data_IF_877062902707
#
_entry.id   IF_877062902707
#
_cell.length_a   1.000
_cell.length_b   1.000
_cell.length_c   1.000
_cell.angle_alpha   90.00
_cell.angle_beta   90.00
_cell.angle_gamma   90.00
#
_symmetry.space_group_name_H-M   'P 1'
#
loop_
_entity.id
_entity.type
_entity.pdbx_description
1 polymer ?
#
# COMPACT_ATOMS: atom_id res chain seq x y z
N UNK A 1 30.19 -0.69 -28.01
CA UNK A 1 29.59 -2.23 -27.94
C UNK A 1 28.20 -2.62 -27.07
N UNK A 2 26.87 -2.61 -28.05
CA UNK A 2 25.67 -2.41 -27.75
C UNK A 2 25.30 -3.89 -27.67
N UNK A 3 24.70 -4.68 -26.63
CA UNK A 3 23.96 -5.46 -26.70
C UNK A 3 22.68 -5.31 -25.52
N UNK A 4 21.52 -5.04 -26.57
CA UNK A 4 20.11 -4.93 -26.37
C UNK A 4 19.43 -6.42 -26.31
N UNK A 5 19.09 -7.04 -24.71
CA UNK A 5 18.76 -8.36 -24.69
C UNK A 5 17.21 -7.97 -24.81
N UNK A 6 16.71 -8.85 -25.59
CA UNK A 6 15.12 -8.58 -26.23
C UNK A 6 14.22 -9.82 -25.17
N UNK A 7 13.19 -9.43 -24.26
CA UNK A 7 12.56 -10.24 -23.36
C UNK A 7 11.22 -11.06 -24.31
N UNK A 8 11.10 -12.29 -23.82
CA UNK A 8 10.21 -13.17 -24.66
C UNK A 8 9.24 -13.46 -24.84
N UNK A 9 8.71 -11.79 -25.66
CA UNK A 9 7.33 -11.65 -25.64
C UNK A 9 7.00 -11.50 -27.21
N UNK A 10 8.16 -11.83 -27.92
CA UNK A 10 7.62 -11.61 -29.71
C UNK A 10 7.83 -13.41 -30.42
N UNK A 11 7.71 -14.63 -28.97
CA UNK A 11 7.46 -15.80 -29.78
C UNK A 11 6.08 -16.14 -30.20
N UNK A 12 5.00 -15.66 -29.53
CA UNK A 12 3.79 -16.51 -28.91
C UNK A 12 3.18 -15.73 -30.40
N UNK A 13 3.31 -14.33 -31.29
CA UNK A 13 2.89 -13.52 -32.06
C UNK A 13 3.05 -14.28 -33.59
N UNK A 14 4.31 -14.47 -33.52
CA UNK A 14 5.05 -15.62 -34.86
C UNK A 14 3.95 -16.50 -35.45
N UNK A 15 3.84 -17.66 -34.35
CA UNK A 15 2.98 -18.56 -34.14
C UNK A 15 1.56 -18.06 -34.83
N UNK A 16 0.77 -17.58 -34.39
CA UNK A 16 -0.55 -17.13 -34.48
C UNK A 16 -0.78 -16.87 -36.12
N UNK A 17 0.13 -16.26 -36.36
CA UNK A 17 0.08 -15.27 -37.79
C UNK A 17 0.85 -16.43 -38.92
N UNK A 18 1.97 -17.44 -38.77
CA UNK A 18 1.94 -18.57 -39.48
C UNK A 18 0.89 -19.58 -39.19
N UNK A 19 -0.28 -19.73 -38.35
CA UNK A 19 -1.02 -21.05 -38.76
C UNK A 19 -2.32 -20.39 -39.21
N UNK A 20 -2.69 -19.03 -39.58
CA UNK A 20 -3.64 -18.37 -40.05
C UNK A 20 -3.39 -18.59 -41.38
N UNK A 21 -2.31 -18.38 -42.51
CA UNK A 21 -1.71 -18.30 -43.45
C UNK A 21 -1.77 -19.71 -43.81
N UNK A 22 -1.11 -20.77 -42.98
CA UNK A 22 -1.18 -22.17 -43.81
C UNK A 22 -2.66 -22.68 -44.05
N UNK A 23 -3.42 -22.07 -42.85
CA UNK A 23 -5.36 -22.09 -43.14
C UNK A 23 -5.91 -21.76 -44.12
N UNK A 24 -5.42 -20.14 -44.92
CA UNK A 24 -5.76 -19.90 -45.84
C UNK A 24 -5.37 -19.89 -47.04
N UNK A 25 -4.04 -20.52 -47.34
CA UNK A 25 -3.85 -21.29 -48.54
C UNK A 25 -4.39 -22.49 -48.86
N UNK A 26 -4.59 -23.50 -47.98
CA UNK A 26 -5.23 -24.65 -48.05
C UNK A 26 -6.44 -24.86 -48.64
N UNK A 27 -7.23 -23.64 -48.32
CA UNK A 27 -9.07 -23.43 -48.51
C UNK A 27 -8.58 -22.52 -49.81
N UNK A 28 -7.73 -21.75 -50.41
CA UNK A 28 -7.32 -21.40 -51.72
C UNK A 28 -6.94 -22.26 -52.70
N UNK A 29 -6.48 -23.41 -52.12
CA UNK A 29 -6.08 -24.26 -53.44
C UNK A 29 -6.70 -25.11 -54.00
N UNK A 30 -7.97 -25.30 -52.73
CA UNK A 30 -9.01 -26.43 -52.48
C UNK A 30 -10.12 -26.44 -53.85
N UNK A 31 -10.19 -25.01 -53.24
CA UNK A 31 -11.12 -23.79 -54.41
C UNK A 31 -10.93 -24.05 -56.14
N UNK A 32 -9.58 -23.61 -56.12
CA UNK A 32 -9.00 -23.25 -57.81
C UNK A 32 -8.90 -24.82 -58.68
N UNK A 33 -8.44 -25.52 -57.96
CA UNK A 33 -8.85 -27.45 -58.47
C UNK A 33 -10.45 -27.19 -58.59
N UNK A 34 -11.19 -27.19 -58.57
CA UNK A 34 -12.82 -27.32 -58.94
C UNK A 34 -13.01 -26.54 -59.95
N UNK A 35 -12.75 -26.00 -60.57
CA UNK A 35 -12.71 -24.80 -61.18
C UNK A 35 -12.42 -25.10 -62.46
N UNK A 36 -11.06 -25.47 -62.79
CA UNK A 36 -10.84 -26.10 -64.17
C UNK A 36 -10.94 -27.42 -64.31
N UNK A 37 -11.98 -28.50 -63.39
CA UNK A 37 -12.18 -29.22 -63.90
C UNK A 37 -13.66 -29.67 -64.44
N UNK A 38 -14.34 -28.60 -64.68
CA UNK A 38 -15.39 -28.39 -65.03
C UNK A 38 -15.97 -28.59 -66.51
N UNK A 39 -14.62 -28.32 -67.66
CA UNK A 39 -14.71 -27.84 -68.63
C UNK A 39 -14.56 -28.75 -69.61
N UNK A 40 -14.59 -29.95 -69.09
CA UNK A 40 -14.16 -31.11 -70.40
C UNK A 40 -14.73 -32.69 -69.63
N UNK A 41 -15.79 -32.74 -69.92
CA UNK A 41 -16.03 -34.25 -70.61
C UNK A 41 -17.49 -34.11 -70.55
N UNK A 42 -18.38 -34.01 -71.54
CA UNK A 42 -19.56 -35.00 -71.76
C UNK A 42 -19.12 -36.15 -72.99
N UNK A 43 -20.03 -37.32 -72.38
CA UNK A 43 -19.86 -38.19 -73.01
C UNK A 43 -18.78 -39.93 -72.47
N UNK A 44 -19.64 -40.03 -71.81
CA UNK A 44 -19.84 -42.02 -71.48
C UNK A 44 -20.48 -42.28 -70.15
N UNK A 45 -21.55 -43.00 -70.49
CA UNK A 45 -22.92 -43.89 -69.41
C UNK A 45 -22.40 -44.24 -68.11
N UNK A 46 -23.52 -43.81 -67.52
CA UNK A 46 -23.70 -44.31 -66.31
C UNK A 46 -23.47 -45.52 -65.24
N UNK A 47 -22.73 -46.25 -65.32
CA UNK A 47 -22.48 -47.16 -64.25
C UNK A 47 -21.18 -46.38 -63.47
N UNK A 48 -20.00 -45.33 -63.69
CA UNK A 48 -19.42 -44.54 -63.37
C UNK A 48 -19.47 -43.55 -62.50
N UNK A 49 -20.79 -42.96 -62.65
CA UNK A 49 -20.97 -41.97 -61.82
C UNK A 49 -21.24 -42.14 -60.26
N UNK A 50 -22.37 -43.51 -60.10
CA UNK A 50 -22.55 -43.46 -59.10
C UNK A 50 -21.43 -43.97 -57.76
N UNK A 51 -20.41 -44.46 -58.26
CA UNK A 51 -19.48 -44.79 -57.59
C UNK A 51 -18.10 -43.29 -57.47
N UNK A 52 -18.54 -42.52 -58.20
CA UNK A 52 -17.53 -41.31 -57.85
C UNK A 52 -18.56 -40.48 -57.02
N UNK A 53 -19.45 -40.82 -57.11
CA UNK A 53 -20.60 -39.60 -56.18
C UNK A 53 -20.36 -40.29 -54.85
N UNK A 54 -20.22 -41.59 -54.84
CA UNK A 54 -20.43 -42.01 -52.96
C UNK A 54 -19.06 -41.78 -52.87
N UNK A 55 -17.80 -41.69 -53.38
CA UNK A 55 -16.09 -41.64 -53.18
C UNK A 55 -16.49 -40.22 -52.67
N UNK A 56 -17.23 -38.96 -53.29
CA UNK A 56 -16.72 -37.97 -53.57
C UNK A 56 -17.71 -37.23 -51.88
N UNK A 57 -18.62 -38.31 -51.74
CA UNK A 57 -19.29 -37.79 -50.35
C UNK A 57 -18.82 -38.63 -49.30
N UNK A 58 -17.56 -39.90 -49.21
CA UNK A 58 -16.94 -40.35 -48.43
C UNK A 58 -15.94 -39.15 -47.93
N UNK A 59 -15.41 -38.58 -49.15
CA UNK A 59 -14.23 -37.76 -48.67
C UNK A 59 -15.01 -36.72 -48.52
N UNK A 60 -16.47 -36.37 -48.68
CA UNK A 60 -16.81 -34.58 -48.25
C UNK A 60 -17.04 -35.20 -46.29
N UNK A 61 -17.30 -36.72 -45.89
CA UNK A 61 -17.64 -36.94 -44.82
C UNK A 61 -16.13 -37.03 -43.87
N UNK A 62 -15.27 -37.34 -44.33
CA UNK A 62 -13.93 -37.22 -44.11
C UNK A 62 -13.13 -35.89 -43.65
N UNK A 63 -13.17 -35.47 -44.36
CA UNK A 63 -12.98 -33.62 -44.35
C UNK A 63 -13.95 -33.13 -43.36
N UNK A 64 -15.06 -33.71 -43.20
CA UNK A 64 -16.17 -32.65 -42.28
C UNK A 64 -15.48 -32.84 -40.64
N UNK A 65 -15.44 -34.75 -40.60
CA UNK A 65 -15.10 -35.42 -39.66
C UNK A 65 -13.45 -34.47 -39.00
N UNK A 66 -13.37 -33.90 -39.47
CA UNK A 66 -10.95 -33.79 -39.51
C UNK A 66 -11.66 -32.32 -39.39
N UNK A 67 -12.46 -31.47 -39.68
CA UNK A 67 -12.91 -30.33 -39.14
C UNK A 67 -13.55 -30.10 -37.58
N UNK A 68 -14.57 -31.20 -37.50
CA UNK A 68 -14.96 -31.10 -35.85
C UNK A 68 -14.19 -31.84 -35.01
N UNK A 69 -13.10 -32.58 -35.51
CA UNK A 69 -12.26 -32.96 -34.79
C UNK A 69 -11.32 -31.89 -34.17
N UNK A 70 -11.11 -30.88 -34.92
CA UNK A 70 -10.00 -29.69 -34.96
C UNK A 70 -11.30 -28.66 -33.79
N UNK A 71 -12.14 -28.37 -34.41
CA UNK A 71 -12.82 -27.63 -33.27
C UNK A 71 -13.13 -28.00 -31.83
N UNK A 72 -13.21 -29.47 -31.93
CA UNK A 72 -13.09 -29.97 -30.98
C UNK A 72 -12.35 -29.86 -29.74
N UNK A 73 -10.95 -30.16 -30.63
CA UNK A 73 -9.65 -29.90 -29.68
C UNK A 73 -9.24 -28.54 -29.43
N UNK A 74 -9.65 -27.52 -30.37
CA UNK A 74 -9.62 -26.30 -30.12
C UNK A 74 -10.47 -26.03 -29.11
N UNK A 75 -11.97 -26.48 -28.35
CA UNK A 75 -12.55 -26.19 -28.00
C UNK A 75 -12.05 -26.69 -26.35
N UNK A 76 -11.55 -27.88 -26.07
CA UNK A 76 -10.47 -28.57 -25.35
C UNK A 76 -9.43 -27.77 -24.69
N UNK A 77 -8.76 -26.98 -25.88
CA UNK A 77 -7.42 -26.17 -25.19
C UNK A 77 -8.11 -24.65 -25.05
N UNK A 78 -8.92 -24.46 -25.10
CA UNK A 78 -9.73 -23.08 -24.93
C UNK A 78 -10.04 -23.28 -23.47
N UNK A 79 -10.88 -24.31 -22.96
CA UNK A 79 -11.42 -24.72 -21.78
C UNK A 79 -10.49 -25.23 -20.87
N UNK A 80 -9.04 -25.72 -20.94
CA UNK A 80 -7.91 -26.25 -20.47
C UNK A 80 -7.05 -24.96 -19.85
N UNK A 81 -7.25 -23.65 -20.74
CA UNK A 81 -6.57 -22.68 -21.12
C UNK A 81 -7.39 -22.00 -19.80
N UNK A 82 -8.88 -21.12 -19.94
CA UNK A 82 -9.11 -21.10 -19.15
C UNK A 82 -9.38 -21.56 -17.61
N UNK A 83 -9.70 -22.78 -17.74
CA UNK A 83 -9.23 -23.12 -16.47
C UNK A 83 -8.17 -23.50 -15.32
N UNK A 84 -7.00 -23.16 -16.08
CA UNK A 84 -5.64 -23.16 -15.69
C UNK A 84 -5.73 -21.63 -15.10
N UNK A 85 -5.78 -20.69 -15.73
CA UNK A 85 -6.12 -19.12 -15.35
C UNK A 85 -6.47 -18.80 -14.29
N UNK A 86 -8.33 -19.53 -13.79
CA UNK A 86 -8.95 -19.76 -13.04
C UNK A 86 -8.44 -20.17 -11.84
N UNK A 87 -7.33 -21.42 -11.43
CA UNK A 87 -6.98 -21.83 -10.84
C UNK A 87 -5.72 -20.84 -10.22
N UNK A 88 -5.38 -20.35 -11.36
CA UNK A 88 -3.96 -19.53 -10.84
C UNK A 88 -4.44 -18.59 -9.89
N UNK A 89 -5.78 -17.91 -10.25
CA UNK A 89 -6.27 -16.91 -10.02
C UNK A 89 -6.50 -16.82 -7.83
N UNK A 90 -7.40 -18.13 -8.34
CA UNK A 90 -7.67 -18.55 -7.08
C UNK A 90 -6.69 -18.85 -5.99
N UNK A 91 -5.30 -19.38 -6.49
CA UNK A 91 -4.05 -19.69 -5.81
C UNK A 91 -3.37 -18.26 -5.32
N UNK A 92 -3.50 -17.81 -6.51
CA UNK A 92 -3.00 -16.19 -5.61
C UNK A 92 -3.70 -15.38 -4.69
N UNK A 93 -4.94 -15.71 -5.12
CA UNK A 93 -6.01 -15.36 -4.09
C UNK A 93 -5.85 -16.05 -2.68
N UNK A 94 -5.58 -17.24 -2.75
CA UNK A 94 -6.08 -17.89 -1.55
C UNK A 94 -4.75 -17.11 -0.44
N UNK A 95 -2.97 -17.43 -1.51
CA UNK A 95 -2.24 -16.88 -0.82
C UNK A 95 -1.86 -15.60 -0.48
N UNK A 96 -2.65 -15.00 -0.95
CA UNK A 96 -2.80 -13.41 -0.73
C UNK A 96 -3.84 -13.11 0.78
N UNK A 97 -4.91 -14.05 1.11
CA UNK A 97 -5.82 -14.28 2.10
C UNK A 97 -4.35 -15.08 2.90
N UNK A 98 -4.20 -15.91 2.73
CA UNK A 98 -2.80 -16.47 3.76
C UNK A 98 -2.29 -15.41 4.79
N UNK A 99 -1.43 -15.08 3.56
CA UNK A 99 -0.72 -13.70 3.79
C UNK A 99 -1.32 -12.45 4.19
N UNK A 100 -1.94 -12.35 4.33
CA UNK A 100 -3.14 -11.12 4.91
C UNK A 100 -3.32 -11.72 6.46
N UNK A 101 -3.62 -13.01 6.67
CA UNK A 101 -4.20 -13.76 7.78
C UNK A 101 -3.08 -14.26 8.70
N UNK A 102 -1.84 -14.32 8.37
CA UNK A 102 -1.00 -14.35 8.97
C UNK A 102 0.08 -13.14 9.43
N UNK A 103 -0.07 -12.14 8.77
CA UNK A 103 0.10 -10.49 9.18
C UNK A 103 -0.98 -9.88 10.88
N UNK A 104 -2.25 -10.31 10.26
CA UNK A 104 -2.90 -10.03 11.51
C UNK A 104 -2.89 -11.01 12.72
N UNK A 105 -2.42 -12.17 12.29
CA UNK A 105 -2.46 -13.15 13.45
C UNK A 105 -0.65 -12.80 14.40
N UNK A 106 0.51 -12.17 13.17
CA UNK A 106 1.19 -11.90 14.16
C UNK A 106 1.31 -10.29 14.64
N UNK A 107 0.22 -10.11 14.14
CA UNK A 107 -0.04 -8.46 15.10
C UNK A 107 -0.44 -8.71 16.07
N UNK A 108 -1.78 -9.72 15.81
CA UNK A 108 -2.75 -9.97 17.26
C UNK A 108 -1.22 -10.76 17.85
N UNK A 109 -0.45 -11.71 17.68
CA UNK A 109 0.41 -11.55 19.02
C UNK A 109 1.24 -10.80 19.45
N UNK A 110 1.58 -10.01 18.69
CA UNK A 110 2.44 -8.81 19.04
C UNK A 110 1.75 -7.40 19.73
N UNK A 111 0.34 -7.29 19.28
CA UNK A 111 -0.21 -6.72 20.82
C UNK A 111 -0.71 -7.14 21.76
N UNK A 112 -0.77 -8.88 21.96
CA UNK A 112 -0.94 -9.36 22.66
C UNK A 112 0.31 -9.78 24.12
N UNK A 113 1.51 -9.64 23.24
CA UNK A 113 2.90 -10.03 24.15
C UNK A 113 3.21 -8.05 24.81
N UNK A 114 3.12 -7.27 23.72
CA UNK A 114 3.18 -5.83 24.31
C UNK A 114 1.98 -5.33 25.43
N UNK A 115 0.59 -5.89 25.21
CA UNK A 115 -0.60 -6.02 26.24
C UNK A 115 -0.08 -6.56 27.51
N UNK A 116 0.16 -7.63 27.19
CA UNK A 116 1.45 -8.61 28.82
C UNK A 116 1.90 -7.90 29.21
N UNK A 117 3.06 -7.59 28.41
CA UNK A 117 4.14 -6.90 28.93
C UNK A 117 4.21 -5.94 29.71
N UNK A 118 2.77 -5.17 30.39
CA UNK A 118 2.70 -4.42 31.23
C UNK A 118 2.59 -3.20 31.20
N UNK A 119 1.06 -2.14 31.73
CA UNK A 119 0.61 -1.07 32.39
C UNK A 119 0.25 0.08 31.03
N UNK A 120 -0.83 -1.07 30.52
CA UNK A 120 -1.56 -0.48 30.16
C UNK A 120 -3.15 -0.20 30.83
N UNK A 121 -3.59 -0.31 32.09
CA UNK A 121 -4.72 -0.26 33.21
C UNK A 121 -4.62 1.46 33.80
N UNK A 122 -5.10 2.11 33.15
CA UNK A 122 -5.45 3.34 33.52
C UNK A 122 -7.02 3.31 33.92
N UNK A 123 -7.75 2.57 34.52
CA UNK A 123 -9.04 3.26 34.78
C UNK A 123 -9.04 4.70 34.75
N UNK A 124 -10.00 5.54 34.53
CA UNK A 124 -10.48 6.79 34.77
C UNK A 124 -9.45 7.93 34.56
N UNK A 125 -9.41 8.32 32.95
CA UNK A 125 -8.83 9.54 33.05
C UNK A 125 -7.28 10.46 33.28
N UNK A 126 -7.43 9.47 34.35
CA UNK A 126 -5.89 9.84 34.74
C UNK A 126 -4.99 8.61 34.97
N UNK A 127 -3.79 9.42 33.54
CA UNK A 127 -2.59 8.62 33.31
C UNK A 127 -1.94 8.40 35.07
N UNK A 128 -1.94 6.97 35.60
CA UNK A 128 -1.42 6.68 36.95
C UNK A 128 0.24 6.44 36.33
N UNK A 129 0.49 7.35 37.00
CA UNK A 129 1.89 7.98 36.70
C UNK A 129 2.92 6.62 37.44
N UNK A 130 3.47 5.95 36.03
CA UNK A 130 4.11 4.86 37.04
C UNK A 130 5.82 5.55 37.32
N UNK A 131 6.04 5.68 38.86
CA UNK A 131 7.02 6.37 39.93
C UNK A 131 8.37 5.63 39.04
N UNK A 132 8.05 4.34 38.60
CA UNK A 132 9.33 3.85 38.00
C UNK A 132 9.96 4.25 36.93
N UNK A 133 9.24 4.30 35.74
CA UNK A 133 9.74 4.27 34.69
C UNK A 133 9.23 6.03 34.49
N UNK A 134 9.19 7.05 34.75
CA UNK A 134 9.51 8.81 35.49
C UNK A 134 10.52 8.74 35.80
N UNK A 135 10.83 7.88 36.75
CA UNK A 135 12.20 8.27 37.82
C UNK A 135 13.88 7.98 36.31
N UNK A 136 13.36 7.03 35.88
CA UNK A 136 13.92 6.31 34.80
C UNK A 136 14.08 7.26 33.52
N UNK A 137 13.03 8.16 33.20
CA UNK A 137 13.03 9.82 32.19
C UNK A 137 13.93 10.11 32.69
N UNK A 138 13.68 11.00 33.92
CA UNK A 138 14.26 11.98 34.41
C UNK A 138 15.59 11.59 34.70
N UNK A 139 16.32 10.32 35.19
CA UNK A 139 17.84 10.03 34.83
C UNK A 139 18.46 10.39 33.80
N UNK A 140 17.47 9.81 32.76
CA UNK A 140 17.86 10.47 31.30
C UNK A 140 18.40 10.98 30.93
N UNK A 141 16.50 12.33 31.14
CA UNK A 141 17.29 14.30 30.91
C UNK A 141 18.37 14.34 31.81
N UNK A 142 18.82 13.87 32.89
CA UNK A 142 20.16 14.31 34.07
C UNK A 142 20.90 14.45 33.11
N UNK A 143 21.03 12.96 32.53
CA UNK A 143 22.65 12.59 31.86
C UNK A 143 22.67 13.50 30.63
N UNK A 144 21.47 14.11 29.74
CA UNK A 144 21.47 14.56 28.28
C UNK A 144 21.74 15.72 28.75
N UNK A 145 21.53 16.40 29.88
CA UNK A 145 21.40 18.12 30.90
C UNK A 145 23.20 18.06 30.28
N UNK A 146 23.58 17.15 30.97
CA UNK A 146 25.40 17.63 30.79
C UNK A 146 25.73 17.90 29.43
N UNK A 147 24.83 17.34 28.14
CA UNK A 147 25.24 18.07 26.87
C UNK A 147 24.29 19.40 26.24
N UNK A 148 23.46 19.36 26.76
CA UNK A 148 22.74 20.40 26.46
C UNK A 148 21.47 20.85 27.26
N UNK A 149 21.95 22.05 27.76
CA UNK A 149 21.16 22.88 28.74
C UNK A 149 19.46 22.86 28.92
N UNK A 150 19.37 22.93 27.62
CA UNK A 150 17.60 22.25 27.58
C UNK A 150 17.00 21.50 28.15
N UNK A 151 17.64 20.66 28.57
CA UNK A 151 17.23 19.50 29.27
C UNK A 151 16.85 19.66 30.70
N UNK A 152 18.39 20.64 31.52
CA UNK A 152 17.62 20.88 32.56
C UNK A 152 16.95 22.02 33.05
N UNK A 153 16.47 22.72 31.79
CA UNK A 153 15.14 23.66 31.81
C UNK A 153 13.88 22.64 31.93
N UNK A 154 13.69 21.31 31.40
CA UNK A 154 12.62 20.79 31.58
C UNK A 154 12.58 20.18 33.01
N UNK A 155 14.04 19.35 33.69
CA UNK A 155 14.05 19.14 34.78
C UNK A 155 13.79 19.86 36.39
N UNK A 156 13.80 20.99 35.88
CA UNK A 156 13.84 22.05 36.77
C UNK A 156 11.97 21.86 36.87
N UNK A 157 11.06 21.83 35.62
CA UNK A 157 10.08 22.12 35.79
C UNK A 157 9.33 20.30 35.97
N UNK A 158 9.37 19.64 36.03
CA UNK A 158 9.36 18.45 35.79
C UNK A 158 7.99 17.98 36.28
N UNK A 159 7.49 18.42 37.01
CA UNK A 159 5.99 18.20 37.56
C UNK A 159 5.16 18.56 36.52
N UNK A 160 5.56 19.92 35.67
CA UNK A 160 4.38 20.18 34.28
C UNK A 160 4.40 19.23 33.62
N UNK A 161 5.26 18.03 33.28
CA UNK A 161 5.06 17.29 32.24
C UNK A 161 4.68 15.92 32.96
N UNK A 162 3.63 15.51 31.72
CA UNK A 162 3.17 14.19 32.17
C UNK A 162 4.18 13.27 31.49
N UNK A 163 4.29 11.91 31.99
CA UNK A 163 5.03 10.68 31.82
C UNK A 163 5.58 10.87 30.01
N UNK A 164 3.97 10.33 29.44
CA UNK A 164 4.77 10.60 27.79
C UNK A 164 5.19 11.59 27.08
N UNK A 165 4.98 12.76 27.45
CA UNK A 165 6.17 14.11 27.29
C UNK A 165 7.18 13.84 27.25
N UNK A 166 8.03 13.53 28.48
CA UNK A 166 9.28 13.02 29.03
C UNK A 166 9.55 11.76 28.63
N UNK A 167 8.68 10.58 28.22
CA UNK A 167 9.42 9.74 26.98
C UNK A 167 9.71 10.11 25.99
N UNK A 168 9.13 10.89 25.17
CA UNK A 168 9.16 11.70 23.90
C UNK A 168 10.29 12.00 23.73
N UNK A 169 10.65 12.94 24.63
CA UNK A 169 11.70 13.80 24.71
C UNK A 169 13.09 13.19 24.88
N UNK A 170 12.88 11.86 25.75
CA UNK A 170 14.08 10.89 26.05
C UNK A 170 14.35 9.98 24.32
N UNK A 171 13.35 9.59 23.96
CA UNK A 171 13.26 8.89 22.81
C UNK A 171 13.97 9.91 21.51
N UNK A 172 13.30 11.01 21.22
CA UNK A 172 13.89 11.53 19.75
C UNK A 172 14.16 13.18 20.33
N UNK A 173 15.73 13.22 20.27
CA UNK A 173 16.07 14.57 20.59
C UNK A 173 15.48 15.90 19.84
N UNK A 174 15.35 15.59 18.43
CA UNK A 174 14.47 16.48 17.61
C UNK A 174 13.17 17.26 18.44
N UNK A 175 12.39 16.28 19.04
CA UNK A 175 11.70 17.02 20.07
C UNK A 175 11.56 17.83 20.89
N UNK A 176 12.86 18.29 21.47
CA UNK A 176 13.35 18.75 22.34
C UNK A 176 13.35 20.34 22.57
N UNK A 177 12.88 20.59 21.46
CA UNK A 177 12.43 22.19 21.43
C UNK A 177 10.93 22.37 21.67
N UNK A 178 9.94 21.57 21.28
CA UNK A 178 8.74 21.62 22.10
C UNK A 178 8.30 20.94 23.13
N UNK A 179 9.36 20.28 23.56
CA UNK A 179 9.31 20.29 25.28
C UNK A 179 9.53 21.14 26.03
N UNK A 180 10.72 22.27 25.91
CA UNK A 180 10.74 23.08 26.69
C UNK A 180 9.65 24.39 26.58
N UNK A 181 9.16 23.97 25.50
CA UNK A 181 8.43 25.07 25.36
C UNK A 181 6.99 24.41 25.86
N UNK A 182 6.55 23.10 26.07
CA UNK A 182 5.71 23.04 26.80
C UNK A 182 4.81 23.32 28.00
N UNK A 183 5.49 23.55 29.22
CA UNK A 183 4.56 24.38 30.41
C UNK A 183 3.83 25.26 29.81
N UNK A 184 4.30 26.47 28.97
CA UNK A 184 3.67 27.69 28.36
C UNK A 184 2.65 27.23 27.44
N UNK A 185 2.97 26.16 26.72
CA UNK A 185 2.32 26.06 24.99
C UNK A 185 0.79 24.69 25.78
N UNK A 186 0.65 24.06 26.43
CA UNK A 186 0.36 22.79 26.31
C UNK A 186 -1.05 23.23 26.63
N UNK A 187 -1.80 24.39 26.84
CA UNK A 187 -3.36 24.54 26.49
C UNK A 187 -3.29 25.68 25.25
N UNK A 188 -2.46 26.01 24.20
CA UNK A 188 -2.20 26.90 22.92
C UNK A 188 -3.54 26.48 22.22
N UNK A 189 -4.59 27.49 21.52
CA UNK A 189 -5.42 26.83 20.48
C UNK A 189 -4.58 26.48 19.50
N UNK A 190 -4.98 25.24 18.78
CA UNK A 190 -4.12 24.86 17.58
C UNK A 190 -4.55 25.71 16.13
N UNK A 191 -3.01 25.66 15.50
CA UNK A 191 -3.42 26.93 14.38
C UNK A 191 -4.24 25.91 13.29
N UNK A 192 -5.37 26.96 12.80
CA UNK A 192 -6.10 26.43 11.76
C UNK A 192 -5.90 25.86 10.34
N UNK A 193 -4.91 26.11 9.93
CA UNK A 193 -4.33 25.92 8.95
C UNK A 193 -2.76 25.09 8.86
N UNK A 194 -2.42 24.31 8.20
CA UNK A 194 -1.24 23.91 7.72
C UNK A 194 -0.22 25.08 6.79
N UNK A 195 -0.26 25.90 6.50
CA UNK A 195 0.50 27.06 5.78
C UNK A 195 0.32 27.00 4.01
N UNK A 196 1.10 27.21 3.88
CA UNK A 196 0.57 26.73 2.04
C UNK A 196 0.76 25.42 1.76
N UNK A 197 0.02 25.08 0.87
CA UNK A 197 -0.02 23.72 0.12
C UNK A 197 -0.46 23.42 -1.23
N UNK A 198 0.51 22.70 -1.99
CA UNK A 198 0.45 22.45 -3.89
C UNK A 198 0.12 21.42 -3.82
N UNK A 199 -1.21 21.43 -4.50
CA UNK A 199 -2.17 20.47 -4.75
C UNK A 199 -1.05 19.38 -5.73
N UNK A 200 -0.81 18.16 -5.43
CA UNK A 200 0.30 17.21 -5.76
C UNK A 200 1.54 17.31 -5.34
N UNK A 201 1.38 17.78 -4.50
CA UNK A 201 2.88 17.81 -3.45
C UNK A 201 2.36 17.31 -2.13
N UNK A 202 2.73 16.32 -1.72
CA UNK A 202 2.61 15.71 -0.04
C UNK A 202 3.45 16.89 0.72
N UNK A 203 2.78 18.07 1.77
CA UNK A 203 3.40 18.77 2.86
C UNK A 203 4.42 17.23 3.38
N UNK A 204 5.35 17.54 4.01
CA UNK A 204 6.16 16.98 5.43
C UNK A 204 5.42 17.57 6.46
N UNK A 205 4.37 17.39 7.37
CA UNK A 205 3.64 17.83 8.26
C UNK A 205 4.68 16.64 9.57
N UNK A 206 5.21 17.31 10.63
CA UNK A 206 5.78 16.83 11.76
C UNK A 206 4.84 16.66 13.26
N UNK A 207 4.50 15.66 13.40
CA UNK A 207 3.60 15.67 14.73
C UNK A 207 4.06 16.58 15.88
N UNK A 208 4.82 16.62 16.14
CA UNK A 208 5.63 17.32 17.28
C UNK A 208 5.75 18.89 16.59
N UNK A 209 5.07 19.79 15.62
CA UNK A 209 5.08 20.47 15.43
C UNK A 209 4.32 21.95 16.41
N UNK A 210 5.22 22.78 17.06
CA UNK A 210 4.51 23.85 17.58
C UNK A 210 3.02 24.25 17.40
N UNK A 211 2.64 24.57 15.90
CA UNK A 211 1.56 24.88 15.82
C UNK A 211 0.09 24.14 16.25
N UNK A 212 0.87 22.32 16.49
CA UNK A 212 -0.96 21.74 16.57
C UNK A 212 -0.28 20.24 17.19
N UNK A 213 0.94 20.25 17.79
CA UNK A 213 1.38 19.05 19.06
C UNK A 213 0.88 19.20 20.20
N UNK A 214 0.62 20.29 20.79
CA UNK A 214 -0.10 20.06 22.10
C UNK A 214 -1.74 19.49 21.91
N UNK A 215 -2.05 19.93 20.46
CA UNK A 215 -3.47 19.67 21.09
C UNK A 215 -3.50 18.73 21.86
N UNK A 216 -5.03 18.02 22.26
CA UNK A 216 -5.05 16.72 22.40
C UNK A 216 -5.71 15.97 21.62
N UNK A 217 -5.12 14.34 21.75
CA UNK A 217 -5.63 13.76 21.30
C UNK A 217 -6.72 12.51 22.01
N UNK A 218 -7.56 12.53 22.40
CA UNK A 218 -8.29 12.07 23.15
C UNK A 218 -8.41 12.65 24.44
N UNK A 219 -8.28 11.95 25.26
CA UNK A 219 -7.94 12.67 27.13
C UNK A 219 -7.05 12.02 27.45
N UNK A 220 -6.10 11.69 26.66
CA UNK A 220 -4.93 11.06 27.59
C UNK A 220 -3.49 11.18 26.83
N UNK A 221 -3.40 11.66 25.82
CA UNK A 221 -2.10 11.75 25.16
C UNK A 221 -2.84 13.18 24.53
N UNK A 222 -1.47 13.71 23.20
CA UNK A 222 -1.47 14.67 22.52
C UNK A 222 -0.80 14.26 21.02
N UNK A 223 -1.27 15.52 20.09
CA UNK A 223 -0.96 14.75 18.78
C UNK A 223 0.74 14.80 18.64
N UNK A 224 2.01 15.64 19.03
CA UNK A 224 3.08 15.33 19.38
C UNK A 224 3.43 13.86 19.85
N UNK A 225 2.63 13.06 20.48
CA UNK A 225 3.15 11.57 20.89
C UNK A 225 2.56 10.69 20.49
N UNK A 226 1.18 10.58 20.10
CA UNK A 226 0.24 9.73 19.66
C UNK A 226 -0.51 9.81 17.88
N UNK A 227 0.21 11.04 17.08
CA UNK A 227 -0.67 12.03 16.70
C UNK A 227 0.12 11.55 14.94
N UNK A 228 0.85 10.40 15.16
CA UNK A 228 1.17 9.89 13.46
C UNK A 228 0.13 9.47 12.75
N UNK A 229 -0.60 8.63 13.04
CA UNK A 229 -1.45 8.67 12.04
C UNK A 229 -2.52 9.34 11.66
N UNK A 230 -2.73 10.59 12.48
CA UNK A 230 -4.38 11.89 12.20
C UNK A 230 -2.68 13.05 11.34
N UNK A 231 -1.71 12.93 11.83
CA UNK A 231 -0.52 13.64 10.68
C UNK A 231 -0.27 13.36 9.42
N UNK A 232 -0.31 11.48 8.79
CA UNK A 232 -0.57 11.29 7.81
C UNK A 232 -1.29 11.54 6.86
N UNK A 233 -2.42 11.42 7.57
CA UNK A 233 -4.16 11.68 6.58
C UNK A 233 -3.85 12.77 6.35
N UNK A 234 -3.58 13.93 7.28
CA UNK A 234 -3.43 15.17 6.86
C UNK A 234 -2.34 15.46 6.07
N UNK A 235 -1.50 15.06 5.68
CA UNK A 235 0.16 15.04 4.85
C UNK A 235 -0.71 14.92 3.11
N UNK A 236 -1.40 13.84 2.96
CA UNK A 236 -2.09 13.12 2.39
C UNK A 236 -3.41 13.75 1.84
N UNK A 237 -3.84 14.15 2.69
CA UNK A 237 -5.62 14.78 2.44
C UNK A 237 -5.04 16.49 1.75
N UNK A 238 -3.94 16.72 2.33
CA UNK A 238 -3.55 18.33 1.53
C UNK A 238 -2.66 18.25 0.22
N UNK A 239 -1.56 17.45 0.01
CA UNK A 239 -1.54 17.10 -0.84
C UNK A 239 -2.12 16.73 -2.16
N UNK A 240 -3.21 15.85 -2.41
CA UNK A 240 -4.11 15.40 -2.81
C UNK A 240 -5.32 16.31 -3.15
N UNK A 241 -5.77 17.41 -2.20
CA UNK A 241 -7.38 18.16 -2.28
C UNK A 241 -6.99 19.15 -2.53
N UNK A 242 -5.56 19.61 -2.46
CA UNK A 242 -4.65 21.36 -1.99
C UNK A 242 -5.05 22.33 -1.20
N UNK A 243 -5.93 21.43 0.02
CA UNK A 243 -6.62 22.00 1.32
C UNK A 243 -5.59 22.25 2.23
N UNK A 244 -5.49 23.34 2.43
CA UNK A 244 -4.54 23.70 3.75
C UNK A 244 -5.33 23.55 5.61
N UNK A 245 -6.83 23.40 5.39
CA UNK A 245 -7.77 23.60 6.55
C UNK A 245 -7.60 22.49 7.14
N UNK A 246 -6.59 20.93 6.43
CA UNK A 246 -6.55 19.61 7.41
C UNK A 246 -5.27 19.23 8.08
N UNK A 247 -5.55 20.27 9.73
CA UNK A 247 -4.57 20.28 10.11
C UNK A 247 -4.31 18.92 11.04
N UNK A 248 -2.97 18.11 11.48
CA UNK A 248 -2.66 17.25 12.09
C UNK A 248 -3.97 17.52 13.40
N UNK A 249 -4.08 18.24 14.13
CA UNK A 249 -5.36 18.19 15.37
C UNK A 249 -6.55 18.48 14.89
N UNK A 250 -6.83 18.80 13.45
CA UNK A 250 -8.41 18.52 13.40
C UNK A 250 -8.35 17.50 13.04
N UNK A 251 -7.83 16.45 12.66
CA UNK A 251 -7.62 14.91 12.29
C UNK A 251 -7.71 14.38 13.49
N UNK A 252 -6.92 14.58 14.01
CA UNK A 252 -6.76 13.73 15.47
C UNK A 252 -7.92 14.20 16.90
N UNK A 253 -8.61 15.18 16.74
CA UNK A 253 -10.10 15.50 16.99
C UNK A 253 -11.09 14.68 16.49
N UNK A 254 -11.28 14.69 14.97
CA UNK A 254 -11.87 13.53 14.18
C UNK A 254 -11.69 12.37 15.01
N UNK A 255 -10.61 12.04 14.68
CA UNK A 255 -10.07 10.36 15.11
C UNK A 255 -10.88 10.04 16.78
N UNK A 256 -10.38 10.81 17.38
CA UNK A 256 -11.06 10.08 19.03
C UNK A 256 -12.35 10.70 19.15
N UNK A 257 -12.92 12.06 18.06
CA UNK A 257 -14.41 11.82 18.57
C UNK A 257 -15.28 10.58 17.88
N UNK A 258 -14.54 10.11 16.77
CA UNK A 258 -15.05 8.99 15.82
C UNK A 258 -15.17 7.68 15.98
N UNK A 259 -13.84 7.13 17.39
CA UNK A 259 -13.90 5.57 17.50
C UNK A 259 -12.69 5.28 16.81
N UNK A 260 -12.02 6.26 16.03
CA UNK A 260 -10.44 5.74 15.33
C UNK A 260 -9.38 5.96 16.64
N UNK A 261 -9.47 6.26 17.70
CA UNK A 261 -8.24 6.43 18.46
C UNK A 261 -8.55 4.77 19.66
N UNK A 262 -7.61 4.13 19.91
CA UNK A 262 -8.07 2.93 20.64
C UNK A 262 -7.48 2.92 21.42
N UNK A 263 -8.27 1.88 22.59
CA UNK A 263 -7.34 2.34 24.26
C UNK A 263 -5.91 1.95 24.17
N UNK A 264 -5.59 1.49 23.82
CA UNK A 264 -4.07 1.49 23.27
C UNK A 264 -3.61 3.02 23.68
N UNK A 265 -4.29 3.98 22.97
CA UNK A 265 -4.10 5.34 22.64
C UNK A 265 -2.98 5.38 21.25
N UNK A 266 -3.65 4.40 20.60
CA UNK A 266 -2.93 3.98 19.27
C UNK A 266 -4.09 4.47 18.05
N UNK A 267 -3.94 4.64 16.78
CA UNK A 267 -4.38 5.27 15.78
C UNK A 267 -5.71 3.83 15.11
N UNK A 268 -6.56 3.84 15.18
CA UNK A 268 -6.79 2.43 14.54
C UNK A 268 -6.85 2.68 13.13
N UNK A 269 -6.47 1.33 12.47
CA UNK A 269 -6.72 1.84 11.04
C UNK A 269 -7.57 1.67 10.06
N UNK A 270 -8.91 1.78 11.19
CA UNK A 270 -10.12 2.12 9.93
C UNK A 270 -10.51 4.30 9.87
N UNK A 271 -8.77 4.28 10.60
CA UNK A 271 -9.20 6.20 10.32
C UNK A 271 -8.35 6.28 8.76
N UNK A 272 -7.24 5.26 8.61
CA UNK A 272 -6.88 4.94 7.28
C UNK A 272 -7.60 4.61 5.93
N UNK A 273 -9.05 3.97 6.51
CA UNK A 273 -9.83 3.67 5.25
C UNK A 273 -11.12 4.58 5.38
N UNK A 274 -11.94 4.31 5.83
CA UNK A 274 -13.35 5.17 6.47
C UNK A 274 -13.12 6.52 7.03
N UNK A 275 -12.32 6.91 7.90
CA UNK A 275 -11.95 8.03 8.54
C UNK A 275 -11.23 9.31 7.83
N UNK A 276 -10.24 8.56 6.23
CA UNK A 276 -9.78 9.26 5.54
C UNK A 276 -10.79 9.77 4.69
N UNK A 277 -12.44 9.43 4.15
CA UNK A 277 -13.17 10.20 2.96
C UNK A 277 -14.09 11.17 3.71
N UNK A 278 -13.45 11.89 5.40
CA UNK A 278 -14.40 13.32 5.75
C UNK A 278 -13.04 14.33 5.13
N UNK A 279 -12.33 13.65 5.07
CA UNK A 279 -11.36 14.78 4.04
C UNK A 279 -10.99 14.77 2.54
N UNK A 280 -12.29 13.89 1.84
CA UNK A 280 -12.14 13.80 0.68
C UNK A 280 -11.27 12.89 -0.01
N UNK A 281 -10.78 12.12 0.92
CA UNK A 281 -9.89 10.96 0.18
C UNK A 281 -9.72 9.94 0.42
N UNK A 282 -9.70 8.64 -0.70
CA UNK A 282 -9.94 7.43 -0.31
C UNK A 282 -8.59 6.34 -0.24
N UNK A 283 -8.84 5.66 0.74
CA UNK A 283 -7.32 4.70 0.99
C UNK A 283 -7.90 3.29 1.14
N UNK A 284 -7.23 2.84 -0.19
CA UNK A 284 -7.04 1.40 -0.31
C UNK A 284 -6.04 0.73 -0.15
N UNK A 285 -6.36 -0.78 0.67
CA UNK A 285 -4.94 -1.31 0.88
C UNK A 285 -4.36 -1.92 -0.34
N UNK A 286 -2.78 -2.07 -0.17
CA UNK A 286 -1.73 -2.65 -1.31
C UNK A 286 -1.31 -3.52 -0.65
N UNK A 287 -1.29 -4.63 -1.27
CA UNK A 287 -0.08 -5.99 -1.11
C UNK A 287 1.64 -4.91 -0.82
N UNK A 288 1.77 -5.80 0.30
CA UNK A 288 3.74 -5.37 0.17
C UNK A 288 4.09 -5.86 -1.24
N UNK A 289 4.49 -5.21 -2.37
CA UNK A 289 5.12 -5.50 -3.36
C UNK A 289 5.60 -4.14 -4.03
N UNK A 290 7.56 -4.15 -4.14
CA UNK A 290 8.19 -3.13 -4.61
C UNK A 290 7.34 -2.66 -5.78
N UNK A 291 7.14 -3.25 -6.91
CA UNK A 291 6.26 -2.76 -8.43
C UNK A 291 4.96 -1.95 -7.97
N UNK A 292 4.23 -3.03 -7.23
CA UNK A 292 2.90 -2.62 -6.85
C UNK A 292 3.31 -1.28 -6.23
N UNK A 293 3.86 -1.11 -5.30
CA UNK A 293 4.13 0.65 -4.21
C UNK A 293 4.69 1.50 -5.58
N UNK A 294 5.58 1.20 -6.34
CA UNK A 294 6.37 1.97 -6.99
C UNK A 294 4.90 2.82 -8.34
N UNK A 295 4.57 2.00 -9.03
CA UNK A 295 3.24 2.12 -9.83
C UNK A 295 2.14 2.95 -9.05
N UNK A 296 1.75 2.85 -8.03
CA UNK A 296 1.16 3.55 -7.57
C UNK A 296 1.63 4.96 -7.20
N UNK A 297 2.64 5.09 -6.71
CA UNK A 297 3.56 5.92 -6.43
C UNK A 297 3.51 7.05 -7.63
N UNK A 298 4.14 6.96 -8.86
CA UNK A 298 4.14 7.08 -9.98
C UNK A 298 2.78 7.30 -10.79
N UNK A 299 1.81 7.12 -10.12
CA UNK A 299 0.42 7.70 -10.77
C UNK A 299 0.25 8.60 -9.86
N UNK A 300 0.68 9.43 -8.85
CA UNK A 300 0.45 10.26 -8.34
C UNK A 300 -0.46 9.72 -7.05
N UNK A 301 -0.04 8.62 -6.56
CA UNK A 301 -1.25 7.73 -5.21
C UNK A 301 -0.26 7.76 -4.47
N UNK A 302 -0.24 8.79 -3.23
CA UNK A 302 0.78 8.23 -1.73
C UNK A 302 0.43 7.17 -1.24
N UNK A 303 1.30 6.97 -0.30
CA UNK A 303 0.99 5.58 0.51
C UNK A 303 1.23 5.83 1.61
N UNK A 304 0.49 5.40 2.94
CA UNK A 304 0.36 5.30 3.86
C UNK A 304 0.94 4.34 4.55
N UNK A 305 1.96 3.49 5.15
CA UNK A 305 2.38 2.61 5.92
C UNK A 305 2.49 2.50 6.94
N UNK A 306 1.98 1.38 7.65
CA UNK A 306 2.16 1.20 9.18
C UNK A 306 3.06 0.23 9.29
N UNK A 307 3.77 0.56 10.50
CA UNK A 307 4.93 0.34 10.29
C UNK A 307 4.99 -0.37 11.97
N UNK A 308 5.97 -1.90 11.72
CA UNK A 308 6.35 -2.69 13.32
C UNK A 308 7.58 -2.34 13.52
N UNK A 309 8.40 -2.87 14.66
CA UNK A 309 9.55 -2.40 15.06
C UNK A 309 10.56 -2.25 13.96
N UNK A 310 12.08 -1.19 14.25
CA UNK A 310 13.10 -1.41 13.09
C UNK A 310 13.03 0.31 12.70
N UNK A 311 13.45 0.64 12.43
CA UNK A 311 14.39 2.06 11.85
C UNK A 311 13.28 2.86 12.29
N UNK A 312 12.06 2.67 11.86
CA UNK A 312 10.91 4.40 13.10
C UNK A 312 10.22 4.09 14.15
N UNK A 313 10.17 3.01 14.87
CA UNK A 313 9.71 2.86 16.01
C UNK A 313 10.05 1.81 16.82
N UNK A 314 10.15 1.41 17.95
CA UNK A 314 9.97 0.34 18.60
C UNK A 314 8.65 -0.36 18.94
N UNK A 315 7.88 0.07 18.64
CA UNK A 315 6.30 -0.48 18.94
C UNK A 315 5.36 -0.27 17.29
N UNK A 316 4.79 0.88 17.36
CA UNK A 316 4.20 1.21 16.06
C UNK A 316 3.99 2.55 15.43
N UNK A 317 4.15 2.76 14.26
CA UNK A 317 3.95 4.08 13.64
C UNK A 317 3.25 4.29 12.36
N UNK A 318 2.86 5.09 12.14
CA UNK A 318 2.52 5.65 10.34
C UNK A 318 3.87 6.43 9.76
N UNK A 319 4.01 6.12 8.29
CA UNK A 319 4.57 7.08 7.40
C UNK A 319 4.28 7.39 6.37
N UNK A 320 4.80 8.53 5.58
CA UNK A 320 3.80 8.30 4.35
C UNK A 320 5.23 8.30 3.07
N UNK A 321 5.09 7.33 2.37
CA UNK A 321 5.54 7.23 0.69
C UNK A 321 5.16 8.23 0.03
N UNK A 322 6.16 9.05 -0.36
CA UNK A 322 5.66 10.56 -1.34
C UNK A 322 6.58 10.06 -2.78
N UNK A 323 7.26 9.49 -3.09
CA UNK A 323 7.86 8.94 -3.95
C UNK A 323 8.59 7.74 -3.97
N UNK A 324 8.89 7.30 -5.28
CA UNK A 324 9.89 6.24 -6.01
C UNK A 324 11.10 6.64 -7.21
N UNK A 325 11.94 6.70 -6.83
CA UNK A 325 13.18 6.97 -7.81
C UNK A 325 14.76 5.96 -7.34
N UNK A 326 15.01 5.49 -8.63
CA UNK A 326 16.43 4.73 -8.42
C UNK A 326 16.47 3.79 -7.09
N UNK A 327 15.42 2.91 -6.98
CA UNK A 327 15.19 1.60 -6.41
C UNK A 327 14.99 2.25 -5.06
N UNK A 328 14.31 3.46 -4.64
CA UNK A 328 14.13 3.70 -2.78
C UNK A 328 13.85 4.85 -2.74
N UNK A 329 12.72 4.42 -2.00
CA UNK A 329 11.45 5.26 -1.69
C UNK A 329 11.65 6.84 -1.01
N UNK A 330 10.76 7.96 -0.86
CA UNK A 330 11.23 9.03 -0.36
C UNK A 330 9.80 8.80 0.63
N UNK A 331 10.19 9.03 1.62
CA UNK A 331 9.11 9.14 3.17
C UNK A 331 9.31 10.28 3.74
N UNK A 332 8.31 10.87 4.26
CA UNK A 332 7.79 11.86 5.06
C UNK A 332 7.50 11.03 6.63
N UNK A 333 8.47 11.12 7.41
CA UNK A 333 8.21 10.38 8.73
C UNK A 333 7.59 11.90 9.67
N UNK A 334 6.60 11.63 10.44
CA UNK A 334 5.92 12.86 10.85
C UNK A 334 6.35 13.27 12.32
N UNK A 335 7.41 12.05 12.42
CA UNK A 335 7.99 11.76 14.11
C UNK A 335 9.45 12.56 13.63
N UNK A 336 10.03 12.73 12.39
CA UNK A 336 11.62 12.95 12.19
C UNK A 336 11.80 13.69 11.30
N UNK A 337 12.13 15.02 11.12
CA UNK A 337 12.85 15.28 10.03
C UNK A 337 14.11 14.70 9.35
N UNK A 338 15.22 14.24 10.48
CA UNK A 338 15.68 13.14 10.40
C UNK A 338 15.81 12.11 9.06
N UNK A 339 14.92 11.17 9.37
CA UNK A 339 14.46 10.14 8.52
C UNK A 339 13.72 10.36 7.71
N UNK A 340 13.20 11.84 7.31
CA UNK A 340 12.59 12.29 6.02
C UNK A 340 13.29 12.57 5.16
N UNK A 341 14.64 13.17 5.30
CA UNK A 341 15.61 13.83 4.78
C UNK A 341 16.47 12.70 3.97
N UNK A 342 16.27 11.36 4.67
CA UNK A 342 16.99 10.05 3.91
C UNK A 342 16.00 8.84 2.33
N UNK A 343 16.63 8.56 2.27
CA UNK A 343 15.43 7.57 0.88
C UNK A 343 16.24 6.13 1.42
N UNK A 344 15.15 5.32 1.07
CA UNK A 344 15.02 4.10 1.41
C UNK A 344 14.33 2.74 1.18
N UNK A 345 15.42 1.79 0.69
CA UNK A 345 15.10 0.99 -0.47
C UNK A 345 14.30 -0.16 0.38
N UNK A 346 13.40 -0.81 -0.72
CA UNK A 346 12.69 -1.72 -0.36
C UNK A 346 12.86 -3.24 0.37
N UNK A 347 14.52 -3.29 0.31
CA UNK A 347 14.77 -4.62 1.12
C UNK A 347 15.05 -4.06 2.38
N UNK A 348 14.96 -2.81 2.77
CA UNK A 348 14.97 -2.18 4.23
C UNK A 348 14.06 -1.98 5.24
N UNK A 349 12.45 -1.61 3.99
CA UNK A 349 11.09 -1.16 4.76
C UNK A 349 10.42 -2.44 4.32
N UNK A 350 10.78 -3.80 4.05
CA UNK A 350 9.73 -4.68 3.84
C UNK A 350 9.81 -5.44 5.28
N UNK A 351 10.31 -5.41 5.64
CA UNK A 351 10.29 -5.98 6.68
C UNK A 351 9.92 -5.48 8.38
N UNK A 352 9.56 -4.41 8.25
CA UNK A 352 8.71 -3.32 9.13
C UNK A 352 7.38 -2.85 8.31
N UNK A 353 7.13 -2.73 7.41
CA UNK A 353 6.05 -2.47 7.27
C UNK A 353 5.26 -3.51 7.40
N UNK A 354 3.80 -3.45 7.99
CA UNK A 354 2.89 -4.22 8.77
C UNK A 354 1.79 -4.23 7.64
N UNK A 355 0.88 -2.75 7.15
CA UNK A 355 0.25 -2.73 6.12
C UNK A 355 0.46 -1.51 5.23
N UNK A 356 -0.62 -1.24 4.22
CA UNK A 356 0.00 -0.43 3.32
C UNK A 356 -1.68 0.40 2.96
N UNK A 357 -1.89 1.31 2.50
CA UNK A 357 -3.02 2.08 2.05
C UNK A 357 -2.54 2.93 1.07
N UNK A 358 -2.66 3.29 -0.20
CA UNK A 358 -2.55 4.05 -1.62
C UNK A 358 -3.77 4.91 -1.05
N UNK A 359 -3.45 6.28 -1.81
CA UNK A 359 -4.60 7.19 -1.74
C UNK A 359 -4.94 7.60 -3.12
N UNK A 360 -6.40 8.35 -3.06
CA UNK A 360 -6.95 8.72 -4.63
C UNK A 360 -7.76 9.69 -3.90
N UNK A 361 -7.98 11.02 -4.64
CA UNK A 361 -9.14 12.03 -4.35
C UNK A 361 -10.21 10.98 -4.68
N UNK A 362 -11.32 11.20 -3.62
CA UNK A 362 -12.94 10.84 -3.43
C UNK A 362 -13.49 11.28 -4.92
#
# INVERSE_FOLDING_TARGET
>A
MTGTRKGPCFCLQKDYISARILVGEILYNGVRADFLRKRGQNMTGDLTSDKEKMARERRKRKQLERVRQVERAKQRLRRGVFGGFLVLILGIGLFRWQQNRRAEEAWQDYEAENYLSGDNQAPDGQTASDPEARAEYLNKLQVLASSDERYQTILDQAEEYPDNVLRMVCQNEETLNFAVDYPEKKDSEPASTVGDVTKGVVPLLIQWDRRWGYAPYGNSTIVAVSGCGPTCIAMVACGLTGRNDITPAKVASYSANNGFLTESRDTSWDLMTYGAEEYGITGTELGLDEAAMANQLAAGHPIIASMGPGDFTSSGHFIVLTGYANGSFTVNDPNSLVRSGETWSFERLKNQIVNLWYYTVL
#
